data_IF_880222586929
#
_entry.id   IF_880222586929
#
_cell.length_a   1.000
_cell.length_b   1.000
_cell.length_c   1.000
_cell.angle_alpha   90.00
_cell.angle_beta   90.00
_cell.angle_gamma   90.00
#
_symmetry.space_group_name_H-M   'P 1'
#
loop_
_entity.id
_entity.type
_entity.pdbx_description
1 polymer ?
#
# COMPACT_ATOMS: atom_id res chain seq x y z
N UNK A 1 -15.43 11.06 -6.18
CA UNK A 1 -15.52 12.94 -6.16
C UNK A 1 -14.36 13.22 -7.36
N UNK A 2 -12.99 12.80 -7.02
CA UNK A 2 -12.14 12.63 -7.45
C UNK A 2 -12.18 12.70 -8.96
N UNK A 3 -12.56 11.29 -9.69
CA UNK A 3 -12.21 10.96 -10.84
C UNK A 3 -12.98 12.08 -11.79
N UNK A 4 -14.62 12.78 -11.14
CA UNK A 4 -15.02 13.60 -11.86
C UNK A 4 -14.43 14.94 -12.41
N UNK A 5 -13.86 15.72 -11.14
CA UNK A 5 -12.96 16.59 -11.32
C UNK A 5 -11.94 16.50 -12.35
N UNK A 6 -11.06 15.20 -12.57
CA UNK A 6 -10.26 15.10 -13.29
C UNK A 6 -10.96 14.95 -14.80
N UNK A 7 -11.95 14.58 -15.40
CA UNK A 7 -13.14 14.03 -16.32
C UNK A 7 -13.31 15.94 -17.23
N UNK A 8 -13.45 16.81 -16.13
CA UNK A 8 -13.55 18.16 -16.02
C UNK A 8 -12.97 18.96 -16.56
N UNK A 9 -11.42 18.75 -16.11
CA UNK A 9 -10.22 19.29 -16.40
C UNK A 9 -9.98 19.20 -17.92
N UNK A 10 -9.87 17.45 -17.94
CA UNK A 10 -9.47 17.18 -19.33
C UNK A 10 -10.20 18.03 -20.66
N UNK A 11 -11.78 18.07 -20.16
CA UNK A 11 -12.57 18.68 -21.00
C UNK A 11 -12.21 20.24 -21.22
N UNK A 12 -11.92 21.08 -20.09
CA UNK A 12 -11.62 22.62 -19.91
C UNK A 12 -9.96 22.35 -20.83
N UNK A 13 -9.18 21.51 -21.22
CA UNK A 13 -8.28 21.58 -21.46
C UNK A 13 -8.11 21.48 -22.91
N UNK A 14 -8.91 20.72 -23.62
CA UNK A 14 -9.07 19.80 -24.99
C UNK A 14 -10.11 21.16 -25.58
N UNK A 15 -11.00 22.09 -25.18
CA UNK A 15 -11.64 23.45 -25.50
C UNK A 15 -10.53 24.51 -25.24
N UNK A 16 -9.83 24.45 -24.36
CA UNK A 16 -8.75 25.44 -24.57
C UNK A 16 -7.67 25.23 -25.41
N UNK A 17 -7.19 24.07 -25.97
CA UNK A 17 -6.28 23.79 -27.11
C UNK A 17 -6.93 23.69 -28.41
N UNK A 18 -8.18 23.40 -28.67
CA UNK A 18 -9.20 23.91 -29.53
C UNK A 18 -8.92 25.19 -30.23
N UNK A 19 -9.51 26.29 -29.02
CA UNK A 19 -9.31 27.12 -29.16
C UNK A 19 -7.78 28.28 -29.89
N UNK A 20 -7.08 27.51 -29.27
CA UNK A 20 -5.34 28.23 -29.30
C UNK A 20 -5.29 27.41 -30.77
N UNK A 21 -5.74 26.48 -31.82
CA UNK A 21 -5.35 25.82 -32.69
C UNK A 21 -6.06 26.52 -33.66
N UNK A 22 -7.38 27.15 -33.26
CA UNK A 22 -7.94 27.94 -34.65
C UNK A 22 -7.48 29.29 -34.26
N UNK A 23 -6.67 29.70 -33.62
CA UNK A 23 -5.61 31.11 -33.09
C UNK A 23 -4.43 30.83 -33.93
N UNK A 24 -3.98 29.03 -34.06
CA UNK A 24 -2.31 29.31 -34.14
C UNK A 24 -2.63 28.97 -35.95
N UNK A 25 -3.63 28.11 -36.59
CA UNK A 25 -3.85 27.54 -37.60
C UNK A 25 -5.08 28.43 -38.66
N UNK A 26 -4.91 29.26 -39.41
CA UNK A 26 -5.73 30.09 -39.88
C UNK A 26 -6.15 29.16 -40.92
N UNK A 27 -5.69 28.31 -41.91
CA UNK A 27 -6.39 27.72 -42.79
C UNK A 27 -6.41 25.57 -42.52
N UNK A 28 -6.33 25.70 -41.48
CA UNK A 28 -7.05 24.17 -41.09
C UNK A 28 -8.11 23.72 -40.56
N UNK A 29 -9.31 23.63 -41.26
CA UNK A 29 -10.96 23.34 -40.99
C UNK A 29 -11.22 21.75 -40.64
N UNK A 30 -10.57 20.80 -39.81
CA UNK A 30 -11.27 19.57 -39.49
C UNK A 30 -12.72 19.67 -39.69
N UNK A 31 -12.79 20.94 -39.18
CA UNK A 31 -14.55 20.45 -38.73
C UNK A 31 -15.66 20.83 -40.12
N UNK A 32 -14.91 21.66 -40.85
CA UNK A 32 -15.50 21.22 -42.16
C UNK A 32 -15.87 19.99 -43.23
N UNK A 33 -14.85 19.36 -43.03
CA UNK A 33 -14.36 17.80 -43.17
C UNK A 33 -15.31 16.92 -42.83
N UNK A 34 -15.53 17.14 -41.22
CA UNK A 34 -16.40 16.36 -40.20
C UNK A 34 -17.96 16.73 -40.16
N UNK A 35 -18.16 17.98 -40.53
CA UNK A 35 -19.77 18.68 -41.10
C UNK A 35 -19.93 17.73 -42.30
N UNK A 36 -19.26 17.67 -43.08
CA UNK A 36 -20.01 17.23 -44.54
C UNK A 36 -20.04 15.48 -44.40
N UNK A 37 -19.09 15.46 -43.49
CA UNK A 37 -19.50 13.60 -43.09
C UNK A 37 -20.93 13.64 -42.05
N UNK A 38 -21.08 14.43 -41.78
CA UNK A 38 -22.30 14.04 -40.41
C UNK A 38 -23.23 14.99 -40.45
N UNK A 39 -24.13 14.90 -41.90
CA UNK A 39 -25.02 15.43 -42.28
C UNK A 39 -26.52 15.19 -41.54
N UNK A 40 -27.02 15.10 -40.16
CA UNK A 40 -27.72 14.81 -39.23
C UNK A 40 -28.88 15.79 -39.12
N UNK A 41 -28.78 17.03 -39.71
CA UNK A 41 -29.72 17.84 -39.74
C UNK A 41 -29.74 18.87 -41.25
N UNK A 42 -31.15 19.33 -41.70
CA UNK A 42 -31.37 20.43 -42.78
C UNK A 42 -30.49 21.60 -42.32
N UNK A 43 -30.51 21.70 -41.54
CA UNK A 43 -29.35 23.23 -41.28
C UNK A 43 -28.02 23.45 -41.01
N UNK A 44 -27.44 23.89 -41.43
CA UNK A 44 -25.73 23.78 -41.48
C UNK A 44 -24.87 24.29 -40.42
N UNK A 45 -25.79 25.13 -39.96
CA UNK A 45 -25.36 25.87 -38.40
C UNK A 45 -25.38 24.81 -37.53
N UNK A 46 -26.72 23.81 -37.17
CA UNK A 46 -26.52 22.85 -36.71
C UNK A 46 -25.58 21.21 -36.14
N UNK A 47 -25.11 21.43 -37.57
CA UNK A 47 -24.69 20.01 -38.00
C UNK A 47 -22.67 20.60 -37.74
N UNK A 48 -22.60 21.82 -38.02
CA UNK A 48 -21.05 22.32 -37.25
C UNK A 48 -21.00 22.42 -35.80
N UNK A 49 -22.68 22.56 -35.05
CA UNK A 49 -22.51 22.28 -33.66
C UNK A 49 -22.11 20.88 -33.29
N UNK A 50 -22.71 19.76 -33.89
CA UNK A 50 -22.86 18.50 -33.65
C UNK A 50 -21.37 18.31 -33.71
N UNK A 51 -20.50 18.46 -34.79
CA UNK A 51 -19.48 17.92 -35.33
C UNK A 51 -18.41 18.68 -34.42
N UNK A 52 -18.52 19.45 -33.80
CA UNK A 52 -17.54 20.03 -32.45
C UNK A 52 -17.41 19.86 -31.73
N UNK A 53 -18.95 18.58 -31.07
CA UNK A 53 -18.92 18.07 -29.85
C UNK A 53 -18.44 16.74 -29.94
N UNK A 54 -18.24 16.23 -31.13
CA UNK A 54 -18.27 14.80 -31.35
C UNK A 54 -16.94 15.40 -31.58
N UNK A 55 -16.09 16.13 -31.89
CA UNK A 55 -14.84 16.22 -31.82
C UNK A 55 -14.20 16.67 -30.65
N UNK A 56 -14.37 17.40 -29.80
CA UNK A 56 -13.90 17.64 -28.03
C UNK A 56 -14.32 16.50 -27.87
N UNK A 57 -15.54 15.26 -27.66
CA UNK A 57 -15.38 14.11 -26.94
C UNK A 57 -14.71 13.42 -27.36
N UNK A 58 -14.15 12.77 -28.53
CA UNK A 58 -12.78 12.11 -28.84
C UNK A 58 -11.83 12.53 -28.59
N UNK A 59 -11.65 14.07 -28.97
CA UNK A 59 -10.23 14.55 -28.47
C UNK A 59 -9.85 14.44 -26.52
N UNK A 60 -11.20 14.51 -26.05
CA UNK A 60 -10.82 14.15 -24.23
C UNK A 60 -10.44 13.13 -24.03
N UNK A 61 -11.21 12.03 -24.59
CA UNK A 61 -10.37 10.58 -24.52
C UNK A 61 -8.87 9.91 -24.54
N UNK A 62 -8.60 10.94 -25.60
CA UNK A 62 -7.45 10.82 -26.41
C UNK A 62 -6.31 11.15 -25.13
N UNK A 63 -6.57 12.95 -24.74
CA UNK A 63 -5.73 13.23 -23.95
C UNK A 63 -5.93 12.80 -22.39
N UNK A 64 -6.71 11.94 -22.04
CA UNK A 64 -6.89 10.82 -20.90
C UNK A 64 -5.90 10.11 -20.96
N UNK A 65 -5.92 9.53 -22.27
CA UNK A 65 -5.35 8.03 -22.26
C UNK A 65 -3.53 8.61 -22.18
N UNK A 66 -3.51 9.48 -23.12
CA UNK A 66 -2.13 10.46 -23.47
C UNK A 66 -1.60 10.23 -21.39
N UNK A 67 -2.22 11.14 -20.84
CA UNK A 67 -1.48 11.41 -19.45
C UNK A 67 -1.51 10.18 -18.55
N UNK A 68 -2.80 9.07 -18.51
CA UNK A 68 -2.40 8.03 -18.15
C UNK A 68 -1.16 7.09 -18.68
N UNK A 69 -0.56 7.02 -19.43
CA UNK A 69 0.68 6.81 -20.30
C UNK A 69 2.02 7.72 -19.62
N UNK A 70 2.00 8.68 -19.40
CA UNK A 70 2.65 9.67 -18.95
C UNK A 70 2.82 9.89 -17.78
N UNK A 71 2.31 9.36 -16.70
CA UNK A 71 1.94 9.19 -15.35
C UNK A 71 3.00 7.95 -15.14
N UNK A 72 2.64 6.91 -15.92
CA UNK A 72 3.19 5.48 -16.13
C UNK A 72 4.77 5.93 -16.11
N UNK A 73 4.92 6.25 -17.05
CA UNK A 73 6.42 6.71 -17.59
C UNK A 73 7.00 7.08 -16.38
N UNK A 74 6.64 8.52 -16.19
CA UNK A 74 7.38 8.96 -14.63
C UNK A 74 7.52 8.48 -13.76
N UNK A 75 6.43 7.63 -13.13
CA UNK A 75 6.42 6.65 -12.10
C UNK A 75 7.87 5.91 -12.45
N UNK A 76 7.69 5.16 -13.62
CA UNK A 76 9.43 4.32 -13.96
C UNK A 76 10.17 4.85 -13.85
N UNK A 77 10.46 6.10 -13.92
CA UNK A 77 11.43 6.76 -14.10
C UNK A 77 12.09 7.15 -12.67
N UNK A 78 11.53 7.77 -11.85
CA UNK A 78 11.45 8.10 -10.92
C UNK A 78 11.82 6.83 -10.16
N UNK A 79 11.47 5.88 -10.12
CA UNK A 79 11.68 4.20 -10.04
C UNK A 79 13.23 3.90 -10.54
N UNK A 80 13.48 3.84 -11.73
CA UNK A 80 14.48 3.76 -11.83
C UNK A 80 15.46 4.94 -11.39
N UNK A 81 15.71 6.14 -10.93
CA UNK A 81 16.02 6.69 -10.27
C UNK A 81 16.43 6.27 -8.88
N UNK A 82 15.57 5.71 -8.60
CA UNK A 82 15.81 5.30 -6.93
C UNK A 82 16.38 3.87 -6.98
N UNK A 83 16.57 3.43 -8.04
CA UNK A 83 17.01 2.05 -8.30
C UNK A 83 18.70 2.17 -8.49
N UNK A 84 18.68 3.16 -9.70
CA UNK A 84 20.66 3.93 -9.83
C UNK A 84 20.94 4.62 -8.27
N UNK A 85 20.04 5.10 -7.54
CA UNK A 85 20.54 5.78 -6.48
C UNK A 85 20.93 4.61 -5.16
N UNK A 86 21.12 3.23 -5.25
CA UNK A 86 21.75 2.50 -4.38
C UNK A 86 20.74 2.45 -2.95
N UNK A 87 19.78 3.16 -2.72
CA UNK A 87 19.46 3.28 -1.33
C UNK A 87 18.62 2.14 -1.09
N UNK A 88 18.11 1.16 -2.29
CA UNK A 88 17.73 0.08 -1.61
C UNK A 88 18.41 -0.79 -2.47
N UNK A 89 18.80 -2.34 -1.48
CA UNK A 89 19.61 -3.59 -2.27
C UNK A 89 18.13 -4.36 -2.29
N UNK A 90 17.36 -4.48 -3.22
CA UNK A 90 16.46 -5.25 -3.27
C UNK A 90 16.66 -6.13 -4.88
N UNK A 91 16.69 -7.82 -4.02
CA UNK A 91 16.57 -8.33 -5.51
C UNK A 91 15.43 -8.26 -6.65
N UNK A 92 15.85 -8.62 -7.50
CA UNK A 92 14.97 -8.71 -8.78
C UNK A 92 13.72 -8.79 -8.58
N UNK A 93 13.32 -9.65 -8.05
CA UNK A 93 12.07 -10.78 -7.83
C UNK A 93 11.57 -10.08 -7.10
N UNK A 94 12.01 -9.22 -5.89
CA UNK A 94 11.02 -8.33 -5.05
C UNK A 94 10.70 -6.75 -5.16
N UNK A 95 11.28 -6.63 -6.61
CA UNK A 95 10.75 -5.59 -6.79
C UNK A 95 9.55 -4.63 -6.66
N UNK A 96 8.84 -5.98 -7.90
CA UNK A 96 7.41 -5.78 -7.93
C UNK A 96 6.45 -5.53 -6.95
N UNK A 97 7.01 -6.47 -5.65
CA UNK A 97 6.01 -6.68 -4.52
C UNK A 97 6.83 -5.62 -3.62
N UNK A 98 7.87 -4.84 -3.75
CA UNK A 98 7.85 -3.94 -3.01
C UNK A 98 7.54 -2.43 -3.42
N UNK A 99 7.41 -2.65 -5.17
CA UNK A 99 6.32 -1.16 -5.54
C UNK A 99 4.56 -1.76 -5.49
N UNK A 100 4.56 -2.75 -5.38
CA UNK A 100 2.45 -2.61 -4.70
C UNK A 100 2.71 -2.50 -3.57
N UNK A 101 3.45 -3.19 -2.52
CA UNK A 101 3.35 -2.45 -0.86
C UNK A 101 3.66 -1.15 -1.31
N UNK A 102 4.63 -0.22 -2.50
CA UNK A 102 4.21 0.60 -1.76
C UNK A 102 3.97 1.63 -2.02
N UNK A 103 2.85 1.86 -3.17
CA UNK A 103 1.56 1.97 -3.40
C UNK A 103 0.94 1.83 -2.80
N UNK A 104 0.50 0.67 -1.87
CA UNK A 104 -0.61 0.22 -0.68
C UNK A 104 -0.16 0.86 0.53
N UNK A 105 1.16 1.40 0.59
CA UNK A 105 1.85 2.26 2.04
C UNK A 105 0.52 3.62 2.62
N UNK A 106 0.58 4.41 1.70
CA UNK A 106 -0.39 5.31 1.74
C UNK A 106 -1.74 4.75 2.17
N UNK A 107 -2.17 3.84 1.80
CA UNK A 107 -3.91 3.26 2.24
C UNK A 107 -3.75 2.18 3.86
N UNK A 108 -2.15 1.90 3.97
CA UNK A 108 -2.12 0.46 4.70
C UNK A 108 -2.02 1.56 6.10
N UNK A 109 -0.99 2.48 5.79
CA UNK A 109 -0.69 3.21 6.93
C UNK A 109 -1.20 4.01 8.19
N UNK A 110 -2.96 4.65 8.22
CA UNK A 110 -3.34 4.92 9.00
C UNK A 110 -3.55 4.74 10.48
N UNK A 111 -2.92 3.34 10.42
CA UNK A 111 -2.74 2.52 11.78
C UNK A 111 -1.11 2.58 11.95
N UNK A 112 -0.73 2.99 13.61
CA UNK A 112 0.52 2.63 13.83
C UNK A 112 0.89 1.33 13.76
N UNK A 113 0.68 0.46 14.15
CA UNK A 113 0.86 -1.30 13.75
C UNK A 113 0.46 -1.69 12.87
N UNK A 114 -0.13 -1.32 11.84
CA UNK A 114 0.00 -1.67 9.70
C UNK A 114 1.16 -1.00 9.97
N UNK A 115 1.24 0.49 10.24
CA UNK A 115 2.86 0.73 9.70
C UNK A 115 4.23 -0.10 10.15
N UNK A 116 4.04 -0.51 11.39
CA UNK A 116 4.73 -1.98 11.89
C UNK A 116 5.13 -2.77 11.18
N UNK A 117 4.07 -3.67 11.10
CA UNK A 117 3.94 -4.70 9.85
C UNK A 117 4.48 -4.77 8.53
N UNK A 118 3.94 -3.39 8.12
CA UNK A 118 4.66 -2.98 6.96
C UNK A 118 6.57 -2.88 6.78
N UNK A 119 6.97 -2.24 8.03
CA UNK A 119 8.16 -1.90 7.77
C UNK A 119 8.60 -3.49 8.57
N UNK A 120 8.21 -4.64 8.65
CA UNK A 120 8.45 -5.89 9.50
C UNK A 120 8.56 -6.22 7.98
N UNK A 121 7.83 -6.48 6.99
CA UNK A 121 7.84 -7.16 6.15
C UNK A 121 9.02 -6.42 4.98
N UNK A 122 9.23 -4.91 5.18
CA UNK A 122 10.00 -4.25 4.32
C UNK A 122 11.56 -4.69 4.58
N UNK A 123 11.93 -4.61 5.97
CA UNK A 123 13.53 -4.80 6.35
C UNK A 123 13.19 -5.98 6.79
N UNK A 124 12.40 -7.21 6.78
CA UNK A 124 12.86 -8.60 7.64
C UNK A 124 12.85 -8.35 8.94
N UNK A 125 12.42 -7.38 9.52
CA UNK A 125 12.95 -7.34 10.86
C UNK A 125 11.53 -8.41 11.71
N UNK A 126 12.50 -8.99 13.09
CA UNK A 126 10.98 -9.45 13.71
C UNK A 126 10.22 -8.58 14.46
N UNK A 127 9.11 -9.05 14.68
CA UNK A 127 8.01 -8.32 16.23
C UNK A 127 7.70 -9.36 16.79
N UNK A 128 7.41 -8.60 17.79
CA UNK A 128 6.55 -9.72 19.02
C UNK A 128 5.42 -9.47 18.91
N UNK A 129 4.48 -10.32 18.88
CA UNK A 129 2.69 -10.30 18.70
C UNK A 129 2.27 -10.35 19.89
N UNK A 130 1.63 -9.64 20.64
CA UNK A 130 0.93 -10.52 21.76
C UNK A 130 -0.75 -10.52 21.10
N UNK A 131 -1.34 -11.39 21.43
CA UNK A 131 -2.65 -12.23 20.95
C UNK A 131 -3.46 -11.63 22.65
N UNK A 132 -4.81 -11.74 22.02
CA UNK A 132 -5.92 -11.38 23.47
C UNK A 132 -6.08 -12.95 24.19
N UNK A 133 -5.68 -13.92 23.59
CA UNK A 133 -5.54 -14.78 24.47
C UNK A 133 -4.21 -15.62 25.52
N UNK A 134 -3.34 -14.36 25.29
CA UNK A 134 -2.25 -14.49 26.11
C UNK A 134 -0.82 -15.35 25.58
N UNK A 135 -1.13 -15.54 23.84
CA UNK A 135 -0.09 -15.96 23.44
C UNK A 135 0.54 -15.01 22.97
N UNK A 136 1.90 -15.81 22.81
CA UNK A 136 3.22 -14.40 22.20
C UNK A 136 3.71 -15.33 20.79
N UNK A 137 3.74 -14.34 20.04
CA UNK A 137 4.80 -14.72 18.75
C UNK A 137 5.32 -13.65 18.34
N UNK A 138 6.88 -14.46 18.15
CA UNK A 138 7.78 -13.75 17.72
C UNK A 138 8.11 -14.03 16.01
N UNK A 139 8.27 -13.49 15.21
CA UNK A 139 8.91 -13.75 13.82
C UNK A 139 8.58 -12.20 12.81
N UNK A 140 8.63 -12.89 11.59
CA UNK A 140 8.42 -11.68 10.54
C UNK A 140 7.22 -11.74 9.75
N UNK A 141 6.65 -10.76 9.48
CA UNK A 141 5.45 -10.18 8.88
C UNK A 141 5.53 -10.51 7.43
N UNK A 142 5.07 -12.10 6.98
CA UNK A 142 5.41 -12.54 5.57
C UNK A 142 3.94 -11.71 4.59
N UNK A 143 2.77 -11.46 4.97
CA UNK A 143 1.83 -11.11 4.25
C UNK A 143 0.97 -10.26 4.96
N UNK A 144 -0.19 -8.95 4.44
CA UNK A 144 -1.01 -8.74 5.01
C UNK A 144 -2.04 -9.04 4.30
N UNK A 145 -3.38 -9.11 4.40
CA UNK A 145 -4.47 -9.18 3.36
C UNK A 145 -4.88 -8.26 3.14
N UNK A 146 -4.84 -8.08 1.66
CA UNK A 146 -5.22 -6.90 0.70
C UNK A 146 -6.90 -6.51 1.15
N UNK A 147 -6.96 -5.42 1.26
CA UNK A 147 -7.91 -4.46 1.10
C UNK A 147 -9.08 -5.17 -0.08
N UNK A 148 -9.93 -5.79 0.28
CA UNK A 148 -11.36 -6.01 -0.59
C UNK A 148 -12.47 -5.43 -0.28
N UNK A 149 -13.20 -4.70 -2.14
CA UNK A 149 -14.46 -3.73 -1.46
C UNK A 149 -15.41 -4.05 -0.87
N UNK A 150 -15.77 -5.71 -0.56
CA UNK A 150 -16.88 -6.05 0.43
C UNK A 150 -16.66 -6.15 1.85
N UNK A 151 -15.03 -6.42 2.07
CA UNK A 151 -14.66 -6.35 3.78
C UNK A 151 -13.67 -5.05 4.51
N UNK A 152 -13.56 -4.72 5.43
CA UNK A 152 -12.59 -3.71 5.99
C UNK A 152 -11.17 -4.25 5.86
N UNK A 153 -10.23 -3.61 4.93
CA UNK A 153 -9.11 -3.78 5.09
C UNK A 153 -8.08 -4.41 6.17
N UNK A 154 -7.54 -5.09 5.88
CA UNK A 154 -6.17 -5.82 6.58
C UNK A 154 -6.80 -6.70 7.83
N UNK A 155 -8.23 -7.40 7.51
CA UNK A 155 -8.69 -8.84 8.18
C UNK A 155 -7.65 -9.46 8.88
N UNK A 156 -6.52 -10.24 7.94
CA UNK A 156 -5.43 -10.94 8.49
C UNK A 156 -3.97 -10.61 8.26
N UNK A 157 -3.42 -11.19 9.39
CA UNK A 157 -2.04 -11.03 8.90
C UNK A 157 -1.25 -12.22 9.09
N UNK A 158 -0.11 -12.63 8.33
CA UNK A 158 0.51 -13.75 7.79
C UNK A 158 1.87 -13.55 8.80
N UNK A 159 1.99 -14.70 9.70
CA UNK A 159 3.67 -14.33 10.37
C UNK A 159 4.32 -15.56 9.90
N UNK A 160 5.55 -15.39 9.72
CA UNK A 160 6.26 -16.80 9.78
C UNK A 160 7.29 -16.43 11.22
N UNK A 161 6.99 -17.47 11.99
CA UNK A 161 7.27 -17.70 13.36
C UNK A 161 8.84 -18.10 13.64
N UNK A 162 9.26 -17.17 14.51
CA UNK A 162 11.01 -17.48 15.12
C UNK A 162 11.00 -18.38 15.76
N UNK A 163 9.93 -17.85 17.20
CA UNK A 163 9.84 -18.53 18.12
C UNK A 163 7.91 -18.37 18.88
N UNK A 164 7.71 -19.14 19.69
CA UNK A 164 6.04 -18.70 20.37
C UNK A 164 6.17 -19.05 21.99
N UNK A 165 5.29 -18.73 22.40
CA UNK A 165 5.41 -18.90 24.07
C UNK A 165 3.89 -18.41 24.58
N UNK A 166 3.76 -17.53 26.28
CA UNK A 166 2.45 -17.07 26.82
C UNK A 166 3.30 -16.20 27.38
N UNK A 167 1.83 -15.23 27.68
CA UNK A 167 2.53 -14.21 29.03
C UNK A 167 1.86 -14.64 30.02
N UNK A 168 2.33 -14.70 31.15
CA UNK A 168 2.13 -15.17 32.47
C UNK A 168 0.98 -13.90 33.37
N UNK A 169 0.13 -14.17 33.19
CA UNK A 169 -1.02 -13.46 34.30
C UNK A 169 -0.86 -12.75 35.23
N UNK A 170 -0.06 -13.55 36.35
CA UNK A 170 0.53 -13.03 37.23
C UNK A 170 1.83 -12.12 37.24
N UNK A 171 2.99 -12.66 36.24
CA UNK A 171 3.75 -11.73 36.46
C UNK A 171 3.80 -10.81 35.42
N UNK A 172 3.17 -10.98 34.32
CA UNK A 172 3.27 -10.48 32.64
C UNK A 172 4.37 -10.24 32.43
N UNK A 173 5.10 -11.72 32.73
CA UNK A 173 6.46 -12.05 32.06
C UNK A 173 6.02 -12.98 31.01
N UNK A 174 7.28 -12.63 29.89
CA UNK A 174 7.07 -13.76 28.63
C UNK A 174 7.81 -14.86 28.66
N UNK A 175 7.15 -16.20 28.71
CA UNK A 175 7.76 -17.84 28.58
C UNK A 175 7.52 -18.04 27.30
N UNK A 176 9.14 -17.65 26.54
CA UNK A 176 9.18 -19.03 25.19
C UNK A 176 9.02 -20.40 25.58
N UNK A 177 7.98 -21.54 24.40
CA UNK A 177 8.06 -22.26 24.96
C UNK A 177 8.09 -23.03 23.94
N UNK A 178 8.44 -22.30 22.33
CA UNK A 178 8.54 -23.31 21.08
C UNK A 178 9.82 -22.70 20.44
N UNK A 179 10.32 -23.32 19.64
CA UNK A 179 12.07 -22.67 18.99
C UNK A 179 10.94 -23.28 17.38
N UNK A 180 10.72 -22.12 16.76
CA UNK A 180 10.53 -22.86 15.08
C UNK A 180 11.76 -22.70 14.41
N UNK A 181 12.96 -22.11 14.78
CA UNK A 181 14.48 -21.79 13.70
C UNK A 181 14.93 -23.02 13.19
N UNK A 182 14.94 -24.26 13.82
CA UNK A 182 14.90 -25.68 13.60
C UNK A 182 14.03 -26.60 12.32
N UNK A 183 13.06 -25.63 11.74
CA UNK A 183 12.02 -25.95 10.83
C UNK A 183 11.92 -25.13 9.58
N UNK A 184 13.25 -24.89 9.25
CA UNK A 184 13.69 -23.99 8.36
C UNK A 184 13.31 -24.63 6.94
N UNK A 185 12.98 -25.77 6.48
CA UNK A 185 12.06 -26.78 5.61
C UNK A 185 11.04 -26.94 5.29
N UNK A 186 10.20 -26.17 6.38
CA UNK A 186 9.09 -27.07 6.63
C UNK A 186 8.33 -25.35 6.55
N UNK A 187 7.22 -25.05 6.00
CA UNK A 187 6.20 -23.92 6.05
C UNK A 187 5.40 -24.30 7.38
N UNK A 188 6.24 -22.83 7.96
CA UNK A 188 5.68 -22.34 9.63
C UNK A 188 4.52 -21.55 9.49
N UNK A 189 4.45 -21.04 8.26
CA UNK A 189 3.50 -19.85 8.23
C UNK A 189 2.22 -19.90 9.17
N UNK A 190 1.99 -18.67 9.84
CA UNK A 190 0.78 -18.23 10.67
C UNK A 190 -0.49 -17.50 10.31
N UNK A 191 -1.47 -17.68 9.91
CA UNK A 191 -2.69 -16.77 9.80
C UNK A 191 -3.22 -16.10 10.92
N UNK A 192 -3.15 -15.04 11.35
CA UNK A 192 -3.94 -14.28 12.45
C UNK A 192 -5.03 -13.78 12.07
N UNK A 193 -5.79 -13.42 12.31
CA UNK A 193 -6.87 -12.58 12.70
C UNK A 193 -6.64 -11.44 13.37
N UNK A 194 -6.63 -9.94 12.48
CA UNK A 194 -6.05 -8.75 13.11
C UNK A 194 -7.17 -8.64 14.54
N UNK A 195 -7.67 -8.87 14.30
CA UNK A 195 -8.95 -8.55 15.66
C UNK A 195 -8.23 -9.28 17.29
N UNK A 196 -7.56 -10.21 16.89
CA UNK A 196 -7.27 -10.60 17.92
C UNK A 196 -5.60 -10.23 18.18
N UNK A 197 -5.25 -9.78 17.53
CA UNK A 197 -3.95 -9.22 17.78
C UNK A 197 -4.04 -7.93 19.12
N UNK A 198 -3.51 -7.97 20.56
CA UNK A 198 -3.48 -6.63 21.33
C UNK A 198 -2.89 -5.81 21.30
N UNK A 199 -1.55 -5.96 20.90
CA UNK A 199 -0.31 -5.10 20.88
C UNK A 199 0.90 -5.78 20.17
N UNK A 200 1.56 -4.91 19.48
CA UNK A 200 2.33 -5.15 19.15
C UNK A 200 4.29 -4.52 19.17
N UNK A 201 5.10 -5.33 19.19
CA UNK A 201 6.46 -4.58 19.62
C UNK A 201 7.67 -4.82 18.62
N UNK A 202 8.25 -4.03 18.50
CA UNK A 202 9.82 -4.26 18.00
C UNK A 202 10.48 -5.48 18.98
N UNK A 203 11.15 -6.50 18.14
CA UNK A 203 11.39 -7.41 19.45
C UNK A 203 13.33 -7.82 18.59
N UNK A 204 14.20 -7.98 19.84
CA UNK A 204 14.98 -8.77 19.71
C UNK A 204 15.94 -9.36 20.41
N UNK A 205 16.11 -10.77 20.50
CA UNK A 205 16.96 -11.40 21.82
C UNK A 205 17.57 -10.68 22.10
N UNK A 206 18.65 -9.94 21.64
CA UNK A 206 19.63 -9.35 22.28
C UNK A 206 18.67 -8.22 23.64
N UNK A 207 18.00 -7.26 23.16
CA UNK A 207 17.32 -6.70 23.93
C UNK A 207 16.40 -7.12 25.10
N UNK A 208 15.56 -8.00 24.41
CA UNK A 208 14.89 -9.12 25.45
C UNK A 208 15.95 -9.40 26.82
N UNK A 209 16.96 -9.95 26.79
CA UNK A 209 18.30 -10.59 27.52
C UNK A 209 18.44 -9.22 28.19
N UNK A 210 18.90 -8.42 27.56
CA UNK A 210 19.13 -6.56 28.29
C UNK A 210 18.21 -6.49 29.14
N UNK A 211 16.83 -6.42 28.95
CA UNK A 211 15.74 -5.91 29.68
C UNK A 211 15.55 -6.78 30.77
N UNK A 212 15.48 -8.01 30.62
CA UNK A 212 15.70 -9.33 31.41
C UNK A 212 16.64 -9.56 32.69
N UNK A 213 17.74 -9.16 32.16
CA UNK A 213 18.73 -8.98 33.02
C UNK A 213 18.69 -7.84 34.33
N UNK A 214 18.85 -6.44 33.54
CA UNK A 214 18.60 -5.25 33.92
C UNK A 214 16.72 -5.59 34.80
N UNK A 215 16.01 -6.59 34.91
CA UNK A 215 14.94 -6.26 35.81
C UNK A 215 14.75 -5.83 36.65
N UNK A 216 14.36 -4.62 37.84
CA UNK A 216 14.94 -4.70 38.77
C UNK A 216 13.77 -5.66 39.68
N UNK A 217 14.77 -6.36 40.23
CA UNK A 217 14.49 -7.40 41.21
C UNK A 217 13.52 -6.79 42.65
N UNK A 218 12.46 -6.63 42.06
CA UNK A 218 11.23 -5.91 43.33
C UNK A 218 11.26 -7.05 44.48
N UNK A 219 11.00 -6.04 45.52
CA UNK A 219 11.63 -6.45 47.07
C UNK A 219 11.17 -8.07 47.13
N UNK A 220 12.18 -8.83 47.91
CA UNK A 220 12.68 -10.45 48.39
C UNK A 220 10.86 -10.12 49.56
N UNK A 221 9.59 -10.76 48.34
CA UNK A 221 8.70 -11.12 49.52
C UNK A 221 9.05 -11.81 50.66
N UNK A 222 9.64 -11.66 52.03
CA UNK A 222 10.27 -12.18 52.94
C UNK A 222 9.28 -13.25 53.14
N UNK A 223 9.73 -15.06 52.86
CA UNK A 223 9.03 -15.93 53.25
C UNK A 223 8.30 -15.55 54.83
N UNK A 224 7.35 -16.12 55.19
CA UNK A 224 6.88 -15.85 56.85
C UNK A 224 8.17 -16.89 57.82
N UNK A 225 8.73 -16.36 58.09
CA UNK A 225 9.63 -17.37 58.85
C UNK A 225 8.49 -18.27 59.79
N UNK A 226 8.80 -19.69 60.27
CA UNK A 226 7.76 -20.19 60.79
C UNK A 226 8.14 -20.34 62.18
N UNK A 227 7.26 -19.81 63.42
CA UNK A 227 7.42 -19.87 64.89
C UNK A 227 7.56 -20.84 64.93
#
# INVERSE_FOLDING_TARGET
MKAAVYGFFCVSIVVGLAILLKACTSNFHPIAGLSNWTDFTKDESQNRLYSWMIAISISSVLIGTIWGWGAKVWYLIRFMKAYASGTHKCKQEDIFNHLKLSTLAPLLSELPIDKMFFESILHRKSILISMKCGKVYVGVISRISEPNETDAPNQEISLTPVMSGYRDKDTRRIHFINDYKMLSNIDTTINIPRSEVSHTSWFSMETHKTVVSNAFVGPIQEQPQPK
#
